data_IF_247731928030
#
_entry.id   IF_247731928030
#
_cell.length_a   1.000
_cell.length_b   1.000
_cell.length_c   1.000
_cell.angle_alpha   90.00
_cell.angle_beta   90.00
_cell.angle_gamma   90.00
#
_symmetry.space_group_name_H-M   'P 1'
#
loop_
_entity.id
_entity.type
_entity.pdbx_description
1 polymer ?
2 non-polymer ?
3 water ?
#
# COMPACT_ATOMS: atom_id res chain seq x y z
N UNK A 12 -3.62 6.37 -12.30
CA UNK A 12 -4.27 5.05 -11.97
C UNK A 12 -3.68 4.43 -10.68
N UNK A 13 -4.59 3.97 -9.82
CA UNK A 13 -4.19 3.42 -8.54
C UNK A 13 -4.35 1.91 -8.65
N UNK A 14 -3.51 1.31 -9.49
CA UNK A 14 -3.63 -0.10 -9.83
C UNK A 14 -2.21 -0.68 -9.90
N UNK A 15 -1.96 -1.85 -9.31
CA UNK A 15 -0.63 -2.52 -9.55
C UNK A 15 -0.58 -3.04 -11.00
N UNK A 16 0.32 -2.53 -11.84
CA UNK A 16 0.37 -3.05 -13.21
C UNK A 16 1.44 -4.17 -13.38
N UNK A 17 2.31 -4.34 -12.39
CA UNK A 17 3.47 -5.26 -12.54
C UNK A 17 3.02 -6.69 -12.15
N UNK A 18 3.15 -7.66 -13.08
CA UNK A 18 2.59 -9.01 -12.85
C UNK A 18 3.16 -9.70 -11.62
N UNK A 19 4.47 -9.65 -11.39
CA UNK A 19 5.04 -10.38 -10.28
C UNK A 19 4.54 -9.74 -8.97
N UNK A 20 4.54 -8.39 -8.91
CA UNK A 20 4.03 -7.69 -7.69
C UNK A 20 2.55 -8.04 -7.47
N UNK A 21 1.76 -8.07 -8.58
CA UNK A 21 0.33 -8.43 -8.53
C UNK A 21 0.12 -9.81 -7.95
N UNK A 22 0.92 -10.77 -8.39
CA UNK A 22 0.85 -12.13 -7.85
C UNK A 22 1.28 -12.19 -6.37
N UNK A 23 2.50 -11.77 -6.09
CA UNK A 23 3.08 -12.11 -4.78
C UNK A 23 2.47 -11.29 -3.67
N UNK A 24 2.04 -10.07 -4.03
CA UNK A 24 1.59 -9.09 -3.05
C UNK A 24 0.06 -9.09 -3.00
N UNK A 25 -0.59 -9.99 -3.73
CA UNK A 25 -2.04 -10.21 -3.48
C UNK A 25 -2.35 -11.50 -2.70
N UNK A 26 -1.31 -12.18 -2.22
CA UNK A 26 -1.49 -13.50 -1.57
C UNK A 26 -2.30 -13.41 -0.28
N UNK A 27 -2.21 -12.25 0.42
CA UNK A 27 -2.85 -12.13 1.74
C UNK A 27 -3.78 -10.93 1.93
N UNK A 28 -3.78 -10.04 0.95
CA UNK A 28 -4.61 -8.84 0.86
C UNK A 28 -4.50 -8.38 -0.64
N UNK A 29 -5.18 -7.30 -0.99
CA UNK A 29 -5.01 -6.67 -2.30
C UNK A 29 -3.58 -6.22 -2.50
N UNK A 30 -3.14 -6.25 -3.77
CA UNK A 30 -1.82 -5.77 -4.16
C UNK A 30 -2.00 -4.28 -4.08
N UNK A 31 -1.38 -3.62 -3.10
CA UNK A 31 -1.50 -2.17 -3.01
C UNK A 31 -0.67 -1.41 -4.08
N UNK A 32 -1.30 -0.39 -4.70
CA UNK A 32 -0.65 0.46 -5.71
C UNK A 32 0.62 1.24 -5.18
N UNK A 33 1.72 1.19 -5.93
CA UNK A 33 2.99 1.86 -5.61
C UNK A 33 2.76 3.31 -5.22
N UNK A 34 1.83 3.98 -5.92
CA UNK A 34 1.61 5.43 -5.74
C UNK A 34 1.15 5.84 -4.34
N UNK A 35 0.78 4.86 -3.50
CA UNK A 35 0.25 5.20 -2.21
C UNK A 35 1.30 5.29 -1.05
N UNK A 36 2.59 4.95 -1.30
CA UNK A 36 3.61 5.10 -0.27
C UNK A 36 4.85 5.71 -0.92
N UNK A 37 5.61 6.49 -0.18
CA UNK A 37 6.89 7.00 -0.72
C UNK A 37 7.94 5.88 -0.92
N UNK A 38 8.94 6.10 -1.76
CA UNK A 38 9.94 5.04 -2.00
C UNK A 38 10.57 4.46 -0.74
N UNK A 39 10.92 5.34 0.19
CA UNK A 39 11.49 4.85 1.46
C UNK A 39 10.61 3.84 2.21
N UNK A 40 9.29 4.06 2.21
CA UNK A 40 8.34 3.12 2.86
C UNK A 40 8.36 1.72 2.20
N UNK A 41 8.30 1.67 0.86
CA UNK A 41 8.46 0.41 0.10
C UNK A 41 9.79 -0.29 0.34
N UNK A 42 10.90 0.44 0.33
CA UNK A 42 12.18 -0.15 0.73
C UNK A 42 12.18 -0.81 2.09
N UNK A 43 11.68 -0.07 3.08
CA UNK A 43 11.64 -0.57 4.45
C UNK A 43 10.77 -1.88 4.53
N UNK A 44 9.60 -1.86 3.88
CA UNK A 44 8.70 -3.08 3.81
C UNK A 44 9.41 -4.28 3.17
N UNK A 45 10.07 -4.00 2.04
CA UNK A 45 10.72 -5.03 1.24
C UNK A 45 11.99 -5.59 1.84
N UNK A 46 12.52 -4.87 2.84
CA UNK A 46 13.68 -5.27 3.55
C UNK A 46 13.37 -6.19 4.73
N UNK A 47 12.11 -6.37 5.08
CA UNK A 47 11.72 -7.18 6.26
C UNK A 47 10.49 -8.04 6.09
N UNK A 48 10.33 -8.59 4.92
CA UNK A 48 9.22 -9.50 4.64
C UNK A 48 9.15 -10.74 5.58
N UNK A 49 10.26 -11.26 6.12
CA UNK A 49 10.12 -12.35 7.13
C UNK A 49 9.33 -11.91 8.37
N UNK A 50 9.30 -10.60 8.66
CA UNK A 50 8.56 -10.05 9.80
C UNK A 50 7.52 -9.03 9.36
N UNK A 51 6.59 -9.49 8.54
CA UNK A 51 5.66 -8.63 7.81
C UNK A 51 4.28 -8.73 8.47
N UNK A 52 3.99 -7.76 9.37
CA UNK A 52 2.71 -7.60 10.05
C UNK A 52 2.19 -8.91 10.68
N UNK A 53 3.09 -9.65 11.30
CA UNK A 53 2.67 -10.94 11.86
C UNK A 53 2.86 -12.18 10.99
N UNK A 54 3.16 -11.98 9.71
CA UNK A 54 3.27 -13.07 8.74
C UNK A 54 4.66 -13.13 8.17
N UNK A 55 5.03 -14.30 7.65
CA UNK A 55 6.26 -14.47 6.89
C UNK A 55 5.86 -14.32 5.42
N UNK A 56 6.20 -13.16 4.84
CA UNK A 56 5.95 -12.84 3.43
C UNK A 56 7.21 -12.90 2.60
N UNK A 57 8.24 -13.61 3.10
CA UNK A 57 9.54 -13.60 2.46
C UNK A 57 9.48 -14.24 1.08
N UNK A 58 10.36 -13.74 0.22
CA UNK A 58 10.43 -14.18 -1.16
C UNK A 58 11.88 -14.51 -1.51
N UNK A 59 12.05 -15.24 -2.60
CA UNK A 59 13.37 -15.48 -3.14
C UNK A 59 13.97 -14.15 -3.60
N UNK A 60 15.28 -14.02 -3.48
CA UNK A 60 15.91 -12.71 -3.63
C UNK A 60 15.61 -12.09 -4.99
N UNK A 61 15.58 -12.92 -6.03
CA UNK A 61 15.35 -12.38 -7.36
C UNK A 61 13.97 -11.70 -7.49
N UNK A 62 12.92 -12.36 -7.01
CA UNK A 62 11.56 -11.84 -7.00
C UNK A 62 11.44 -10.59 -6.12
N UNK A 63 11.98 -10.70 -4.92
CA UNK A 63 12.07 -9.60 -3.96
C UNK A 63 12.66 -8.33 -4.56
N UNK A 64 13.80 -8.48 -5.24
CA UNK A 64 14.49 -7.35 -5.88
C UNK A 64 13.66 -6.65 -6.96
N UNK A 65 13.01 -7.45 -7.81
CA UNK A 65 12.24 -6.91 -8.90
C UNK A 65 11.02 -6.15 -8.40
N UNK A 66 10.33 -6.72 -7.40
CA UNK A 66 9.16 -6.12 -6.83
C UNK A 66 9.55 -4.77 -6.18
N UNK A 67 10.62 -4.80 -5.38
CA UNK A 67 11.15 -3.55 -4.81
C UNK A 67 11.42 -2.49 -5.89
N UNK A 68 12.10 -2.85 -6.99
CA UNK A 68 12.32 -1.88 -8.10
C UNK A 68 11.04 -1.24 -8.63
N UNK A 69 10.01 -2.08 -8.81
CA UNK A 69 8.77 -1.59 -9.43
C UNK A 69 8.11 -0.64 -8.45
N UNK A 70 8.03 -1.03 -7.17
CA UNK A 70 7.37 -0.18 -6.13
C UNK A 70 8.06 1.19 -5.96
N UNK A 71 9.37 1.18 -5.88
CA UNK A 71 10.16 2.40 -5.73
C UNK A 71 10.03 3.27 -7.00
N UNK A 72 10.05 2.61 -8.18
CA UNK A 72 10.01 3.36 -9.45
C UNK A 72 8.65 4.05 -9.66
N UNK A 73 7.59 3.53 -9.05
CA UNK A 73 6.26 4.13 -9.19
C UNK A 73 5.64 4.63 -7.86
N UNK A 74 6.51 4.89 -6.87
CA UNK A 74 6.14 5.35 -5.55
C UNK A 74 5.45 6.76 -5.60
N UNK A 75 4.83 7.13 -4.47
CA UNK A 75 4.16 8.43 -4.32
C UNK A 75 5.02 9.64 -4.61
N UNK A 76 6.33 9.52 -4.39
CA UNK A 76 7.33 10.58 -4.67
C UNK A 76 8.21 10.32 -5.91
N UNK A 77 7.83 9.33 -6.72
CA UNK A 77 8.53 9.03 -7.96
C UNK A 77 8.27 10.03 -9.12
N UNK A 78 7.19 10.81 -9.02
CA UNK A 78 6.92 11.84 -10.02
C UNK A 78 6.56 13.25 -9.43
N UNK A 79 7.30 13.66 -8.40
CA UNK A 79 6.88 14.77 -7.57
C UNK A 79 5.73 14.40 -6.65
N UNK A 80 4.92 15.40 -6.27
CA UNK A 80 4.04 15.31 -5.09
C UNK A 80 2.75 14.52 -5.40
N UNK A 81 2.79 13.19 -5.22
CA UNK A 81 1.58 12.40 -5.33
C UNK A 81 0.71 12.85 -4.16
N UNK A 82 -0.58 12.61 -4.32
CA UNK A 82 -1.54 13.05 -3.34
C UNK A 82 -1.31 12.38 -2.01
N UNK A 83 -0.91 11.11 -2.05
CA UNK A 83 -0.69 10.35 -0.79
C UNK A 83 0.34 10.99 0.16
N UNK A 84 1.18 11.88 -0.33
CA UNK A 84 2.27 12.50 0.50
C UNK A 84 1.79 13.64 1.40
N UNK A 85 0.62 14.16 1.09
CA UNK A 85 0.10 15.35 1.78
C UNK A 85 0.00 15.22 3.31
N UNK A 86 0.68 16.11 4.06
CA UNK A 86 0.63 16.06 5.51
C UNK A 86 1.83 15.25 6.03
N UNK A 87 2.60 14.60 5.12
CA UNK A 87 3.86 13.95 5.53
C UNK A 87 5.05 14.88 5.58
N UNK A 88 5.95 14.60 6.52
CA UNK A 88 7.18 15.32 6.65
C UNK A 88 8.26 14.31 6.13
N UNK A 89 9.42 14.80 5.67
CA UNK A 89 10.40 13.99 4.96
C UNK A 89 10.93 12.91 5.91
N UNK A 90 10.99 13.22 7.20
CA UNK A 90 11.42 12.21 8.20
C UNK A 90 10.37 11.18 8.56
N UNK A 91 9.14 11.26 8.04
CA UNK A 91 8.21 10.13 8.26
C UNK A 91 8.51 9.02 7.23
N UNK A 92 8.57 7.77 7.70
CA UNK A 92 8.62 6.60 6.83
C UNK A 92 7.43 5.70 7.26
N UNK A 93 6.20 6.04 6.84
CA UNK A 93 5.04 5.24 7.30
C UNK A 93 5.10 3.80 6.74
N UNK A 94 4.68 2.76 7.46
CA UNK A 94 4.74 1.42 6.87
C UNK A 94 3.33 0.97 6.43
N UNK A 95 2.33 1.77 6.79
CA UNK A 95 0.94 1.48 6.45
C UNK A 95 0.39 2.65 5.64
N UNK A 96 -0.20 2.33 4.51
CA UNK A 96 -1.02 3.28 3.77
C UNK A 96 -2.14 3.76 4.69
N UNK A 97 -2.73 2.85 5.49
CA UNK A 97 -3.86 3.24 6.34
C UNK A 97 -3.49 4.20 7.51
N UNK A 98 -2.20 4.47 7.72
CA UNK A 98 -1.76 5.44 8.72
C UNK A 98 -1.33 6.81 8.13
N UNK A 99 -1.39 7.00 6.80
CA UNK A 99 -0.99 8.25 6.18
C UNK A 99 -2.00 9.31 6.60
N UNK A 100 -1.53 10.50 6.96
CA UNK A 100 -2.42 11.67 7.13
C UNK A 100 -3.44 11.82 6.00
N UNK A 101 -3.01 11.62 4.76
CA UNK A 101 -3.89 11.76 3.59
C UNK A 101 -5.03 10.71 3.59
N UNK A 102 -4.69 9.46 3.95
CA UNK A 102 -5.66 8.39 4.08
C UNK A 102 -6.69 8.66 5.18
N UNK A 103 -6.22 9.07 6.33
CA UNK A 103 -7.09 9.34 7.46
C UNK A 103 -8.02 10.51 7.19
N UNK A 104 -7.53 11.52 6.49
CA UNK A 104 -8.35 12.65 6.03
C UNK A 104 -9.49 12.18 5.09
N UNK A 105 -9.18 11.34 4.09
CA UNK A 105 -10.18 10.80 3.16
C UNK A 105 -11.19 9.86 3.82
N UNK A 106 -10.84 9.20 4.94
CA UNK A 106 -11.72 8.20 5.59
C UNK A 106 -12.45 8.65 6.87
N UNK A 107 -12.05 9.77 7.45
CA UNK A 107 -12.42 10.05 8.85
C UNK A 107 -13.93 10.13 9.13
N UNK A 108 -14.62 11.02 8.42
CA UNK A 108 -16.03 11.22 8.70
C UNK A 108 -16.84 10.33 7.76
N UNK A 109 -16.18 9.42 7.04
CA UNK A 109 -16.81 8.61 6.01
C UNK A 109 -17.09 7.15 6.43
N UNK A 110 -16.32 6.66 7.40
CA UNK A 110 -16.46 5.26 7.87
C UNK A 110 -17.12 5.14 9.24
N UNK A 111 -18.29 4.51 9.28
CA UNK A 111 -18.98 4.30 10.53
C UNK A 111 -18.43 3.04 11.22
N UNK A 112 -18.63 2.92 12.53
CA UNK A 112 -18.23 1.70 13.22
C UNK A 112 -18.80 0.46 12.53
N UNK A 113 -20.07 0.48 12.05
CA UNK A 113 -20.67 -0.68 11.36
C UNK A 113 -19.95 -0.99 10.05
N UNK A 114 -19.66 0.01 9.21
CA UNK A 114 -18.90 -0.25 7.98
C UNK A 114 -17.52 -0.83 8.31
N UNK A 115 -16.87 -0.29 9.36
CA UNK A 115 -15.57 -0.77 9.74
C UNK A 115 -15.61 -2.24 10.27
N UNK A 116 -16.60 -2.56 11.11
CA UNK A 116 -16.79 -3.93 11.56
C UNK A 116 -16.91 -4.92 10.39
N UNK A 117 -17.69 -4.56 9.39
CA UNK A 117 -17.79 -5.44 8.24
C UNK A 117 -16.53 -5.61 7.40
N UNK A 118 -15.72 -4.55 7.25
CA UNK A 118 -14.44 -4.62 6.53
C UNK A 118 -13.37 -5.43 7.26
N UNK A 119 -13.45 -5.44 8.60
CA UNK A 119 -12.55 -6.15 9.52
C UNK A 119 -11.19 -5.48 9.71
N UNK A 120 -10.79 -4.64 8.75
CA UNK A 120 -9.55 -3.87 8.83
C UNK A 120 -9.64 -2.79 7.74
N UNK A 121 -9.11 -1.59 8.01
CA UNK A 121 -8.92 -0.57 6.94
C UNK A 121 -7.93 -1.01 5.86
N UNK A 122 -7.09 -2.06 6.14
CA UNK A 122 -6.28 -2.72 5.11
C UNK A 122 -7.04 -3.43 4.00
N UNK A 123 -8.31 -3.73 4.25
CA UNK A 123 -9.14 -4.53 3.34
C UNK A 123 -9.96 -3.66 2.37
N UNK A 124 -9.29 -2.97 1.43
CA UNK A 124 -9.89 -1.91 0.61
C UNK A 124 -11.11 -2.38 -0.20
N UNK A 125 -10.98 -3.58 -0.78
CA UNK A 125 -12.01 -4.16 -1.61
C UNK A 125 -13.26 -4.49 -0.83
N UNK A 126 -13.21 -4.69 0.51
CA UNK A 126 -14.44 -4.93 1.24
C UNK A 126 -15.37 -3.70 1.16
N UNK A 127 -14.80 -2.51 0.88
CA UNK A 127 -15.60 -1.29 0.86
C UNK A 127 -15.62 -0.65 -0.51
N UNK A 128 -14.60 -0.91 -1.32
CA UNK A 128 -14.47 -0.31 -2.64
C UNK A 128 -14.54 -1.44 -3.67
N UNK A 129 -15.71 -1.68 -4.28
CA UNK A 129 -15.81 -2.81 -5.22
C UNK A 129 -14.83 -2.75 -6.36
N UNK A 130 -14.53 -1.52 -6.81
CA UNK A 130 -13.58 -1.33 -7.90
C UNK A 130 -12.09 -1.20 -7.51
N UNK A 131 -11.74 -1.59 -6.28
CA UNK A 131 -10.40 -1.33 -5.72
C UNK A 131 -9.34 -2.03 -6.60
N UNK A 132 -9.60 -3.27 -7.00
CA UNK A 132 -8.62 -3.95 -7.83
C UNK A 132 -8.43 -3.39 -9.26
N UNK A 133 -9.32 -2.50 -9.71
CA UNK A 133 -9.24 -1.85 -11.01
C UNK A 133 -8.94 -0.38 -10.81
N UNK A 134 -8.60 -0.02 -9.59
CA UNK A 134 -8.09 1.30 -9.29
C UNK A 134 -9.15 2.32 -9.00
N UNK A 135 -10.39 1.87 -8.83
CA UNK A 135 -11.53 2.80 -8.65
C UNK A 135 -11.94 2.83 -7.19
N UNK A 136 -11.84 4.00 -6.55
CA UNK A 136 -12.08 4.17 -5.10
C UNK A 136 -13.16 5.19 -4.71
X LIG B 1 -11.38 3.98 1.22
X LIG B 1 -12.53 6.90 0.22
X LIG B 1 -8.56 4.38 -0.92
X LIG B 1 -10.02 1.19 2.47
X LIG B 1 -14.38 3.27 2.90
X LIG B 1 -10.63 5.35 -0.12
X LIG B 1 -11.33 6.52 -0.36
X LIG B 1 -10.55 7.29 -1.32
X LIG B 1 -9.47 6.60 -1.66
X LIG B 1 -9.48 5.38 -0.89
X LIG B 1 -8.31 7.01 -2.64
X LIG B 1 -10.97 8.69 -1.88
X LIG B 1 -11.81 8.52 -3.13
X LIG B 1 -11.98 9.89 -3.80
X LIG B 1 -11.09 10.37 -4.59
X LIG B 1 -13.02 10.55 -3.52
X LIG B 1 -9.63 2.97 0.84
X LIG B 1 -8.60 3.29 -0.04
X LIG B 1 -7.58 2.25 0.07
X LIG B 1 -7.95 1.39 1.06
X LIG B 1 -9.28 1.82 1.53
X LIG B 1 -6.26 2.25 -0.72
X LIG B 1 -7.14 0.17 1.56
X LIG B 1 -5.83 0.28 2.00
X LIG B 1 -12.07 2.51 2.45
X LIG B 1 -11.31 1.43 2.84
X LIG B 1 -12.12 0.58 3.69
X LIG B 1 -13.31 1.19 3.83
X LIG B 1 -13.32 2.37 3.01
X LIG B 1 -11.66 -0.74 4.38
X LIG B 1 -14.53 0.71 4.66
X LIG B 1 -14.47 0.41 6.01
X LIG B 1 -13.22 4.91 1.55
X LIG B 1 -14.30 4.45 2.25
X LIG B 1 -15.35 5.42 2.15
X LIG B 1 -14.77 6.53 1.30
X LIG B 1 -13.43 6.15 0.97
X LIG B 1 -16.74 5.25 2.77
X LIG B 1 -15.45 7.85 0.90
X LIG B 1 -16.18 7.67 -0.39
X LIG B 1 -16.64 9.05 -0.69
X LIG B 1 -16.64 9.94 0.24
X LIG B 1 -17.03 9.25 -1.85
X LIG C 1 1.31 -7.36 3.20
X LIG C 1 -0.28 -5.32 5.41
X LIG C 1 2.50 -4.61 1.47
X LIG C 1 2.66 -9.45 0.80
X LIG C 1 0.33 -10.21 5.04
X LIG C 1 1.14 -5.27 3.43
X LIG C 1 0.41 -4.68 4.39
X LIG C 1 0.55 -3.24 4.20
X LIG C 1 1.30 -3.05 3.10
X LIG C 1 1.70 -4.34 2.60
X LIG C 1 1.72 -1.71 2.48
X LIG C 1 -0.13 -2.18 5.15
X LIG C 1 -1.58 -2.18 4.71
X LIG C 1 -2.22 -0.93 5.42
X LIG C 1 -1.95 0.21 5.04
X LIG C 1 -2.98 -1.06 6.39
X LIG C 1 2.38 -7.05 1.44
X LIG C 1 2.81 -5.84 0.96
X LIG C 1 3.64 -6.11 -0.17
X LIG C 1 3.69 -7.43 -0.37
X LIG C 1 2.89 -8.06 0.65
X LIG C 1 4.34 -4.97 -0.93
X LIG C 1 4.51 -8.22 -1.44
X LIG C 1 5.89 -8.27 -1.35
X LIG C 1 1.48 -9.47 2.96
X LIG C 1 2.03 -10.07 1.86
X LIG C 1 1.86 -11.52 2.04
X LIG C 1 1.22 -11.73 3.24
X LIG C 1 0.97 -10.43 3.83
X LIG C 1 2.35 -12.52 0.99
X LIG C 1 0.76 -13.05 3.96
X LIG C 1 1.63 -14.10 4.11
X LIG C 1 0.23 -7.74 4.97
X LIG C 1 -0.07 -8.99 5.54
X LIG C 1 -0.81 -8.80 6.77
X LIG C 1 -1.01 -7.28 6.89
X LIG C 1 -0.34 -6.69 5.72
X LIG C 1 -1.34 -9.91 7.75
X LIG C 1 -1.79 -6.58 8.02
X LIG C 1 -3.20 -6.27 7.47
X LIG C 1 -4.05 -5.60 8.57
X LIG C 1 -3.50 -4.86 9.44
X LIG C 1 -5.27 -5.82 8.58
#
# INVERSE_FOLDING_TARGET
>A
DDDGEHGGRRAALVVTDPLTRTECSACHMAYPAALLPARSWTALMADLPNHFGEDASLDEASRGQIESYLVANAADSSGAGRALRGLVQTDTPLRISELPWFKRKHADEVSPRMLEKARSMSNCAACHTGAERGLFDDD
>B hetero
1 HEC FE CHA CHB CHC CHD NA C1A C2A C3A C4A CMA CAA CBA CGA O1A O2A NB C1B C2B C3B C4B CMB CAB CBB NC C1C C2C C3C C4C CMC CAC CBC ND C1D C2D C3D C4D CMD CAD CBD CGD O1D O2D
>C hetero
1 HEC FE CHA CHB CHC CHD NA C1A C2A C3A C4A CMA CAA CBA CGA O1A O2A NB C1B C2B C3B C4B CMB CAB CBB NC C1C C2C C3C C4C CMC CAC CBC ND C1D C2D C3D C4D CMD CAD CBD CGD O1D O2D
#
